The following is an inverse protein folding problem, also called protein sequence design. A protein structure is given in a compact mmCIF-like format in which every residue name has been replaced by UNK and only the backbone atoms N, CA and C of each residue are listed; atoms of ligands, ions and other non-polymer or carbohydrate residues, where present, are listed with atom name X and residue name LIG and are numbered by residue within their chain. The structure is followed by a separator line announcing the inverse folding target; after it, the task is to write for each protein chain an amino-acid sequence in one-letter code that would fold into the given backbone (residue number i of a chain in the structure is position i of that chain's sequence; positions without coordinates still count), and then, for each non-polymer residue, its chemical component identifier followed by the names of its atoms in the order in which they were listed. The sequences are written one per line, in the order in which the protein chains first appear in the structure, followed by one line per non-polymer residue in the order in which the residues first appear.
data_IF_083244632073
#
_entry.id   IF_083244632073
#
_cell.length_a   1.000
_cell.length_b   1.000
_cell.length_c   1.000
_cell.angle_alpha   90.00
_cell.angle_beta   90.00
_cell.angle_gamma   90.00
#
_symmetry.space_group_name_H-M   'P 1'
#
loop_
_entity.id
_entity.type
_entity.pdbx_description
1 polymer ?
#
# COMPACT_ATOMS: atom_id res chain seq x y z
N UNK A 1 -11.72 12.71 17.73
CA UNK A 1 -10.43 13.22 18.03
C UNK A 1 -10.16 13.58 16.47
N UNK A 2 -9.84 14.61 16.28
CA UNK A 2 -10.08 15.41 15.13
C UNK A 2 -8.62 14.83 13.93
N UNK A 3 -8.04 14.59 13.07
CA UNK A 3 -6.93 14.60 12.49
C UNK A 3 -5.83 15.93 12.91
N UNK A 4 -6.06 16.67 13.49
CA UNK A 4 -5.28 18.01 13.64
C UNK A 4 -5.09 17.55 15.37
N UNK A 5 -6.14 17.29 15.75
CA UNK A 5 -5.46 16.96 17.28
C UNK A 5 -4.60 15.75 17.44
N UNK A 6 -4.98 14.57 16.54
CA UNK A 6 -4.13 13.16 16.47
C UNK A 6 -2.84 13.45 15.91
N UNK A 7 -2.47 14.72 14.81
CA UNK A 7 -1.63 15.18 14.40
C UNK A 7 -0.78 15.98 15.27
N UNK A 8 -0.97 16.76 16.17
CA UNK A 8 -0.56 17.31 17.28
C UNK A 8 -0.83 16.61 18.41
N UNK A 9 -1.33 15.27 18.63
CA UNK A 9 -1.28 14.56 19.84
C UNK A 9 0.40 13.43 19.49
N UNK A 10 0.37 12.87 18.66
CA UNK A 10 1.54 12.47 18.00
C UNK A 10 2.82 13.67 18.22
N UNK A 11 2.56 14.78 18.16
CA UNK A 11 3.47 15.81 18.18
C UNK A 11 4.06 16.02 19.92
N UNK A 12 3.14 15.62 20.55
CA UNK A 12 3.57 15.98 21.84
C UNK A 12 4.52 14.44 22.57
N UNK A 13 3.56 13.22 22.19
CA UNK A 13 4.30 11.95 22.82
C UNK A 13 6.02 12.28 22.54
N UNK A 14 6.25 12.74 21.07
CA UNK A 14 7.73 12.75 20.90
C UNK A 14 8.89 13.72 21.71
N UNK A 15 7.78 14.54 22.86
CA UNK A 15 8.67 15.60 23.37
C UNK A 15 8.76 15.22 24.99
N UNK A 16 7.79 14.53 25.31
CA UNK A 16 8.24 14.56 26.64
C UNK A 16 8.74 13.05 26.66
N UNK A 17 10.25 12.90 27.15
CA UNK A 17 11.02 11.87 27.65
C UNK A 17 11.95 12.84 28.26
N UNK A 18 12.14 13.16 29.33
CA UNK A 18 12.63 13.94 30.11
C UNK A 18 14.10 12.65 31.03
N UNK A 19 15.21 12.35 29.97
CA UNK A 19 15.93 11.91 30.29
C UNK A 19 17.29 12.78 30.99
N UNK A 20 17.87 12.78 32.13
CA UNK A 20 18.77 13.42 32.55
C UNK A 20 20.34 12.85 31.90
N UNK A 21 21.39 13.53 31.65
CA UNK A 21 22.37 12.94 31.54
C UNK A 21 23.06 12.26 32.10
N UNK A 22 23.73 10.72 31.95
CA UNK A 22 24.58 9.98 32.84
C UNK A 22 25.83 10.11 31.65
N UNK A 23 26.79 10.72 32.61
CA UNK A 23 28.18 11.72 32.51
C UNK A 23 28.82 10.09 32.23
N UNK A 24 29.39 9.41 31.43
CA UNK A 24 30.27 8.64 31.35
C UNK A 24 32.07 9.35 31.08
N UNK A 25 33.27 8.88 31.38
CA UNK A 25 34.50 9.83 31.66
C UNK A 25 35.43 9.33 30.24
N UNK A 26 35.62 10.73 29.61
CA UNK A 26 36.65 10.55 28.68
C UNK A 26 37.72 9.60 28.55
N UNK A 27 38.07 8.39 27.73
CA UNK A 27 39.06 7.66 28.36
C UNK A 27 40.31 8.12 26.86
N UNK A 28 41.32 8.84 27.02
CA UNK A 28 42.87 8.92 25.68
C UNK A 28 42.58 7.89 24.69
N UNK A 29 42.73 8.33 23.86
CA UNK A 29 43.51 7.64 22.38
C UNK A 29 44.29 7.54 22.90
N UNK A 30 45.03 5.44 22.67
CA UNK A 30 46.44 4.95 22.35
C UNK A 30 46.02 4.40 21.10
N UNK A 31 47.66 4.55 19.71
CA UNK A 31 47.63 3.50 19.12
C UNK A 31 48.17 2.58 19.13
N UNK A 32 47.86 1.44 18.61
CA UNK A 32 48.85 0.67 17.88
C UNK A 32 48.10 -1.03 17.77
N UNK A 33 48.05 -1.66 16.58
CA UNK A 33 47.30 -2.78 16.16
C UNK A 33 46.63 -3.49 14.98
N UNK A 34 47.12 -3.20 13.80
CA UNK A 34 46.24 -3.62 12.92
C UNK A 34 45.83 -4.72 12.67
N UNK A 35 44.73 -5.04 12.85
CA UNK A 35 44.18 -6.69 12.11
C UNK A 35 42.77 -6.22 11.92
N UNK A 36 42.99 -6.71 10.01
CA UNK A 36 41.74 -6.07 9.56
C UNK A 36 40.48 -7.21 10.39
N UNK A 37 39.70 -6.45 10.52
CA UNK A 37 38.27 -6.80 11.08
C UNK A 37 37.71 -7.90 9.89
N UNK A 38 36.95 -8.88 10.09
CA UNK A 38 36.28 -9.56 8.80
C UNK A 38 35.19 -8.51 8.24
N UNK A 39 35.25 -8.74 6.87
CA UNK A 39 34.41 -8.10 6.16
C UNK A 39 33.10 -8.58 6.60
N UNK A 40 32.09 -7.95 7.45
CA UNK A 40 30.58 -8.00 7.95
C UNK A 40 30.00 -8.31 6.43
N UNK A 41 30.17 -9.56 5.94
CA UNK A 41 29.06 -9.76 4.72
C UNK A 41 27.45 -9.73 5.92
N UNK A 42 26.84 -8.35 4.73
CA UNK A 42 25.72 -8.43 5.05
C UNK A 42 24.38 -9.24 5.29
N UNK A 43 24.29 -9.61 6.18
CA UNK A 43 22.91 -10.19 6.53
C UNK A 43 22.02 -10.21 5.37
N UNK A 44 21.58 -8.38 5.05
CA UNK A 44 20.87 -8.31 4.16
C UNK A 44 20.82 -8.93 2.89
N UNK A 45 21.99 -8.85 2.35
CA UNK A 45 22.31 -9.39 0.98
C UNK A 45 22.50 -10.63 0.80
N UNK A 46 22.94 -11.39 1.84
CA UNK A 46 23.00 -12.79 1.82
C UNK A 46 21.22 -13.27 1.64
N UNK A 47 20.35 -12.90 2.75
CA UNK A 47 19.05 -13.22 2.54
C UNK A 47 18.28 -12.83 0.85
N UNK A 48 18.68 -11.47 0.87
CA UNK A 48 18.34 -11.51 -0.65
C UNK A 48 18.76 -11.92 -2.04
N UNK A 49 19.56 -12.70 -1.95
CA UNK A 49 20.67 -13.65 -3.28
C UNK A 49 19.64 -14.75 -2.85
N UNK A 50 19.28 -15.11 -1.80
CA UNK A 50 18.28 -16.39 -1.22
C UNK A 50 17.56 -16.68 -1.90
N UNK A 51 17.05 -15.50 -1.96
CA UNK A 51 15.35 -14.84 -2.33
C UNK A 51 15.76 -15.07 -3.95
N UNK A 52 16.52 -14.45 -4.33
CA UNK A 52 16.39 -14.13 -6.13
C UNK A 52 16.87 -15.52 -6.45
N UNK A 53 17.86 -16.48 -5.87
CA UNK A 53 17.69 -17.84 -6.60
C UNK A 53 16.65 -18.81 -6.81
N UNK A 54 15.70 -18.45 -5.31
CA UNK A 54 14.49 -19.47 -5.01
C UNK A 54 13.48 -18.97 -6.14
N UNK A 55 13.23 -17.22 -6.24
CA UNK A 55 12.73 -16.87 -7.53
C UNK A 55 13.09 -17.63 -9.10
N UNK A 56 14.31 -17.71 -9.23
CA UNK A 56 15.14 -17.92 -10.63
C UNK A 56 14.65 -19.35 -10.83
N UNK A 57 14.69 -20.30 -9.82
CA UNK A 57 14.31 -21.89 -9.28
C UNK A 57 12.78 -21.93 -9.98
N UNK A 58 12.12 -21.28 -9.59
CA UNK A 58 10.67 -21.10 -9.50
C UNK A 58 10.14 -20.94 -11.43
N UNK A 59 10.83 -19.35 -11.80
CA UNK A 59 11.02 -19.20 -12.86
C UNK A 59 11.17 -20.03 -14.46
N UNK A 60 12.26 -20.93 -13.86
CA UNK A 60 12.90 -21.95 -14.68
C UNK A 60 11.87 -23.58 -14.52
N UNK A 61 11.06 -23.52 -13.65
CA UNK A 61 9.92 -24.62 -13.64
C UNK A 61 8.69 -23.57 -14.70
N UNK A 62 8.03 -23.03 -14.30
CA UNK A 62 7.52 -22.08 -15.17
C UNK A 62 7.83 -22.11 -17.05
N UNK A 63 8.90 -21.89 -17.03
CA UNK A 63 9.10 -21.28 -18.22
C UNK A 63 9.63 -22.40 -18.77
N UNK A 64 9.79 -23.83 -18.32
CA UNK A 64 9.82 -25.27 -19.33
C UNK A 64 8.35 -25.59 -19.30
N UNK A 65 7.48 -25.56 -17.82
CA UNK A 65 6.07 -25.50 -18.19
C UNK A 65 5.22 -25.14 -19.36
N UNK A 66 5.68 -23.91 -19.36
CA UNK A 66 5.45 -23.16 -20.69
C UNK A 66 5.82 -23.60 -22.12
N UNK A 67 6.80 -23.91 -22.08
CA UNK A 67 7.20 -24.11 -23.58
C UNK A 67 6.84 -25.53 -24.04
N UNK A 68 6.54 -26.78 -23.25
CA UNK A 68 6.11 -27.56 -23.34
C UNK A 68 4.57 -27.77 -23.29
N UNK A 69 3.81 -27.23 -23.03
CA UNK A 69 2.18 -26.95 -22.52
C UNK A 69 2.03 -25.99 -23.62
N UNK A 70 2.56 -25.02 -24.00
CA UNK A 70 2.32 -24.15 -25.45
C UNK A 70 3.52 -23.54 -26.37
N UNK A 71 4.01 -24.85 -27.13
CA UNK A 71 5.22 -24.43 -27.88
C UNK A 71 5.38 -22.95 -28.56
N UNK A 72 3.88 -22.65 -29.18
CA UNK A 72 4.06 -21.54 -29.81
C UNK A 72 3.66 -19.89 -29.59
N UNK A 73 3.87 -20.00 -27.76
CA UNK A 73 3.77 -18.41 -27.18
C UNK A 73 4.95 -17.76 -27.90
N UNK A 74 6.17 -18.09 -27.72
CA UNK A 74 7.23 -17.29 -27.83
C UNK A 74 7.68 -17.60 -29.06
N UNK A 75 7.76 -16.46 -29.72
CA UNK A 75 7.67 -16.56 -31.40
C UNK A 75 8.41 -14.94 -32.05
N UNK A 76 8.61 -15.12 -32.95
CA UNK A 76 8.76 -13.89 -33.55
C UNK A 76 7.56 -13.11 -34.12
N UNK A 77 7.73 -12.05 -33.59
CA UNK A 77 6.40 -11.00 -33.91
C UNK A 77 6.40 -9.65 -34.84
N UNK A 78 5.55 -9.60 -35.32
CA UNK A 78 5.59 -7.91 -35.74
C UNK A 78 4.77 -6.93 -35.71
N UNK A 79 4.93 -5.97 -35.28
CA UNK A 79 4.31 -4.96 -34.72
C UNK A 79 5.18 -3.40 -35.47
N UNK A 80 4.04 -2.92 -35.83
CA UNK A 80 4.60 -1.31 -36.43
C UNK A 80 5.67 -1.54 -37.05
N UNK A 81 5.86 -2.18 -37.86
CA UNK A 81 7.16 -2.76 -39.03
C UNK A 81 8.16 -3.02 -38.31
N UNK A 82 8.22 -3.21 -37.13
CA UNK A 82 9.45 -3.80 -36.16
C UNK A 82 9.38 -5.31 -35.78
N UNK A 83 10.05 -6.44 -36.03
CA UNK A 83 10.07 -7.86 -35.86
C UNK A 83 10.78 -7.65 -34.44
N UNK A 84 9.75 -8.40 -33.32
CA UNK A 84 10.85 -8.57 -32.23
C UNK A 84 10.96 -9.95 -32.02
N UNK A 85 12.15 -10.62 -31.45
CA UNK A 85 12.32 -12.17 -32.42
C UNK A 85 11.90 -12.84 -30.51
N UNK A 86 12.06 -13.96 -30.46
CA UNK A 86 11.78 -14.70 -29.53
C UNK A 86 10.57 -14.36 -28.36
N UNK A 87 9.57 -13.74 -28.69
CA UNK A 87 9.28 -13.03 -27.39
C UNK A 87 7.89 -13.42 -27.61
N UNK A 88 6.63 -13.06 -26.29
CA UNK A 88 5.32 -13.26 -25.69
C UNK A 88 4.72 -12.19 -25.47
N UNK A 89 3.35 -12.11 -25.76
CA UNK A 89 2.71 -10.77 -25.18
C UNK A 89 2.11 -10.97 -23.91
N UNK A 90 2.29 -9.87 -23.38
CA UNK A 90 1.87 -9.67 -21.71
C UNK A 90 0.41 -10.12 -21.30
N UNK A 91 -0.26 -10.51 -22.39
CA UNK A 91 -2.08 -10.70 -22.33
C UNK A 91 -1.66 -12.05 -22.64
N UNK A 92 -1.11 -12.76 -23.05
CA UNK A 92 -0.99 -14.24 -23.94
C UNK A 92 -0.29 -15.42 -22.52
N UNK A 93 0.99 -14.43 -21.81
CA UNK A 93 1.28 -14.67 -20.57
C UNK A 93 0.51 -14.99 -19.51
N UNK A 94 -0.54 -14.02 -19.27
CA UNK A 94 -1.77 -13.87 -17.89
C UNK A 94 -2.67 -14.79 -18.55
N UNK A 95 -3.08 -15.21 -19.52
CA UNK A 95 -4.13 -15.74 -20.56
C UNK A 95 -3.01 -17.41 -20.08
N UNK A 96 -2.28 -17.93 -20.42
CA UNK A 96 -1.45 -18.81 -19.64
C UNK A 96 -1.58 -19.35 -18.22
N UNK A 97 -1.22 -18.43 -17.29
CA UNK A 97 -1.31 -18.79 -16.03
C UNK A 97 -2.73 -19.03 -15.07
N UNK A 98 -3.84 -18.33 -16.05
CA UNK A 98 -5.53 -18.12 -15.98
C UNK A 98 -5.56 -19.69 -16.54
N UNK A 99 -5.36 -20.01 -17.14
CA UNK A 99 -5.13 -21.53 -17.74
C UNK A 99 -4.56 -22.60 -16.87
N UNK A 100 -3.65 -22.52 -15.92
CA UNK A 100 -3.04 -23.56 -15.22
C UNK A 100 -3.74 -23.75 -14.18
N UNK A 101 -4.60 -23.07 -13.65
CA UNK A 101 -4.87 -23.48 -12.42
C UNK A 101 -6.06 -22.95 -11.77
N UNK A 102 -7.64 -23.88 -11.21
CA UNK A 102 -8.28 -22.96 -10.55
C UNK A 102 -8.53 -22.07 -9.53
N UNK A 103 -6.70 -22.38 -8.95
CA UNK A 103 -6.79 -21.21 -8.27
C UNK A 103 -6.46 -19.65 -7.95
N UNK A 104 -6.46 -19.51 -9.61
CA UNK A 104 -5.94 -17.60 -9.56
C UNK A 104 -7.34 -17.78 -9.75
N UNK A 105 -7.90 -16.37 -8.84
CA UNK A 105 -8.83 -15.29 -8.45
C UNK A 105 -8.88 -14.22 -9.06
N UNK A 106 -7.79 -13.74 -10.16
CA UNK A 106 -7.67 -13.17 -10.88
C UNK A 106 -6.89 -12.63 -11.75
N UNK A 107 -6.89 -11.53 -12.81
CA UNK A 107 -6.01 -11.65 -13.76
C UNK A 107 -4.36 -10.48 -13.05
N UNK A 108 -5.38 -9.43 -11.86
CA UNK A 108 -4.45 -8.49 -11.22
C UNK A 108 -3.16 -9.50 -10.62
N UNK A 109 -3.48 -10.83 -9.86
CA UNK A 109 -2.96 -11.55 -9.22
C UNK A 109 -1.91 -12.47 -10.23
N UNK A 110 -2.23 -12.71 -11.55
CA UNK A 110 -1.23 -12.86 -12.03
C UNK A 110 0.33 -12.24 -12.96
N UNK A 111 -0.64 -11.05 -13.34
CA UNK A 111 0.07 -9.51 -13.27
C UNK A 111 1.17 -9.42 -12.33
N UNK A 112 0.84 -9.74 -10.65
CA UNK A 112 1.90 -9.12 -9.94
C UNK A 112 2.56 -10.80 -10.14
N UNK A 113 2.78 -11.53 -10.34
CA UNK A 113 3.68 -12.70 -10.35
C UNK A 113 4.20 -12.52 -11.22
N UNK A 114 4.06 -12.18 -12.76
CA UNK A 114 5.11 -11.75 -13.93
C UNK A 114 5.48 -10.81 -13.27
N UNK A 115 5.20 -9.54 -12.47
CA UNK A 115 5.76 -8.63 -12.09
C UNK A 115 7.09 -8.83 -11.33
N UNK A 116 6.85 -9.68 -10.42
CA UNK A 116 7.93 -10.20 -9.59
C UNK A 116 9.05 -11.12 -10.43
N UNK A 117 9.13 -11.43 -11.95
CA UNK A 117 10.03 -11.86 -12.77
C UNK A 117 10.62 -10.60 -13.69
N UNK A 118 10.05 -9.46 -13.86
CA UNK A 118 10.21 -8.36 -14.22
C UNK A 118 11.03 -7.83 -13.21
N UNK A 119 10.61 -7.59 -11.78
CA UNK A 119 11.51 -7.31 -10.99
C UNK A 119 12.80 -7.77 -10.62
N UNK A 120 13.00 -9.06 -11.12
CA UNK A 120 14.44 -9.43 -10.99
C UNK A 120 14.89 -10.01 -12.19
N UNK A 121 14.78 -9.08 -12.99
CA UNK A 121 15.29 -9.34 -14.82
C UNK A 121 15.13 -10.49 -15.24
N UNK A 122 14.03 -11.51 -14.71
CA UNK A 122 14.24 -13.14 -15.39
C UNK A 122 13.34 -12.74 -16.84
N UNK A 123 12.49 -11.89 -17.02
CA UNK A 123 11.68 -11.20 -18.16
C UNK A 123 11.97 -9.94 -18.18
N UNK A 124 12.03 -9.49 -19.18
CA UNK A 124 12.44 -8.16 -19.78
C UNK A 124 11.81 -8.21 -20.72
N UNK A 125 11.07 -7.01 -20.60
CA UNK A 125 9.80 -6.01 -21.51
C UNK A 125 11.21 -5.44 -23.22
N UNK A 126 10.40 -5.66 -23.97
CA UNK A 126 11.26 -5.07 -25.13
C UNK A 126 11.49 -4.02 -25.51
N UNK A 127 11.33 -2.85 -25.12
CA UNK A 127 11.26 -1.80 -24.82
C UNK A 127 11.95 -1.17 -23.38
N UNK A 128 12.31 -1.99 -22.22
CA UNK A 128 12.74 -1.99 -21.32
C UNK A 128 11.99 -0.97 -20.08
N UNK A 129 10.47 -1.20 -20.34
CA UNK A 129 9.64 -0.43 -19.19
C UNK A 129 9.65 -1.96 -17.82
N UNK A 130 9.70 -0.79 -16.83
CA UNK A 130 9.69 -2.05 -15.23
C UNK A 130 8.35 -2.53 -14.98
N UNK A 131 7.43 -2.13 -15.73
CA UNK A 131 5.71 -2.20 -14.82
C UNK A 131 5.45 -3.43 -16.23
N UNK A 132 4.99 -4.93 -15.57
CA UNK A 132 4.48 -5.78 -16.54
C UNK A 132 2.87 -5.28 -16.87
N UNK A 133 2.37 -5.42 -18.29
CA UNK A 133 1.33 -4.84 -18.78
C UNK A 133 0.64 -6.26 -19.20
N UNK A 134 -0.62 -6.52 -18.69
CA UNK A 134 -1.45 -7.21 -19.12
C UNK A 134 -2.23 -6.86 -20.86
N UNK A 135 -1.36 -6.94 -21.76
CA UNK A 135 -1.71 -6.12 -23.12
C UNK A 135 -0.85 -6.88 -24.10
N UNK A 136 -2.05 -7.34 -25.18
CA UNK A 136 -1.23 -7.81 -26.66
C UNK A 136 -0.66 -7.02 -27.53
N UNK A 137 0.21 -5.59 -27.08
CA UNK A 137 1.14 -5.04 -27.93
C UNK A 137 2.24 -4.92 -26.76
N UNK A 138 2.15 -5.31 -25.91
CA UNK A 138 3.41 -5.64 -24.79
C UNK A 138 4.08 -6.76 -25.22
N UNK A 139 5.30 -6.81 -25.51
CA UNK A 139 6.06 -7.96 -25.53
C UNK A 139 7.42 -8.07 -24.67
N UNK A 140 7.88 -9.55 -24.07
CA UNK A 140 8.33 -9.98 -23.07
C UNK A 140 9.34 -11.07 -23.63
N UNK A 141 10.83 -11.16 -23.13
CA UNK A 141 11.19 -11.88 -23.32
C UNK A 141 12.46 -12.63 -22.26
N UNK A 142 12.20 -13.81 -22.38
CA UNK A 142 12.97 -14.81 -20.84
C UNK A 142 14.56 -14.17 -21.03
N UNK A 143 15.71 -14.31 -20.32
CA UNK A 143 16.69 -13.38 -20.62
C UNK A 143 17.83 -14.72 -20.58
N UNK A 144 18.38 -14.65 -21.73
CA UNK A 144 19.37 -16.11 -22.21
C UNK A 144 20.01 -16.37 -21.42
N UNK A 145 21.00 -15.79 -21.01
CA UNK A 145 22.03 -16.08 -19.31
C UNK A 145 21.48 -17.24 -18.43
N UNK A 146 20.29 -16.38 -17.75
CA UNK A 146 19.46 -17.21 -16.66
C UNK A 146 19.05 -18.54 -17.20
N UNK A 147 17.92 -18.73 -18.77
CA UNK A 147 18.03 -19.81 -18.58
C UNK A 147 17.89 -20.20 -20.02
N UNK A 148 19.24 -20.13 -20.10
CA UNK A 148 20.36 -21.36 -20.72
C UNK A 148 20.15 -21.24 -22.55
N UNK A 149 19.63 -20.18 -22.73
CA UNK A 149 19.29 -19.92 -23.95
C UNK A 149 20.20 -19.91 -25.27
N UNK A 150 21.67 -20.16 -24.67
CA UNK A 150 22.52 -20.21 -25.94
C UNK A 150 22.87 -21.61 -26.29
N UNK A 151 22.71 -21.74 -27.68
CA UNK A 151 22.77 -23.07 -28.55
C UNK A 151 23.33 -24.30 -28.09
N UNK A 152 24.09 -24.19 -27.06
CA UNK A 152 24.51 -25.82 -26.40
C UNK A 152 23.73 -26.09 -25.60
N UNK A 153 23.03 -25.58 -24.82
CA UNK A 153 21.80 -25.84 -23.55
C UNK A 153 20.70 -26.49 -23.52
N UNK A 154 20.01 -26.40 -24.68
CA UNK A 154 18.75 -26.77 -25.49
C UNK A 154 18.98 -28.32 -24.98
N UNK A 155 19.62 -29.15 -25.87
CA UNK A 155 19.98 -30.85 -25.49
C UNK A 155 19.79 -31.16 -24.41
N UNK A 156 20.42 -30.56 -22.95
CA UNK A 156 20.34 -31.03 -21.76
C UNK A 156 19.14 -31.20 -21.11
N UNK A 157 18.32 -30.03 -21.39
CA UNK A 157 17.14 -29.80 -20.83
C UNK A 157 15.74 -30.86 -21.46
N UNK A 158 16.07 -31.40 -22.47
CA UNK A 158 15.48 -32.01 -23.29
C UNK A 158 15.47 -33.73 -22.96
N UNK A 159 16.35 -34.09 -22.65
CA UNK A 159 16.95 -35.15 -22.67
C UNK A 159 16.63 -36.83 -21.47
N UNK A 160 15.56 -36.14 -20.60
CA UNK A 160 15.66 -37.09 -19.20
C UNK A 160 14.16 -36.92 -18.83
N UNK A 161 13.12 -37.89 -19.86
CA UNK A 161 11.84 -37.95 -19.27
C UNK A 161 11.90 -39.45 -19.50
N UNK A 162 11.86 -40.01 -18.08
CA UNK A 162 11.34 -41.74 -17.78
C UNK A 162 10.02 -40.96 -17.16
N UNK A 163 9.31 -41.56 -17.15
CA UNK A 163 7.67 -41.65 -16.50
C UNK A 163 7.64 -40.97 -14.65
N UNK A 164 9.03 -40.80 -14.23
CA UNK A 164 8.89 -40.10 -12.97
C UNK A 164 9.32 -38.73 -12.99
N UNK A 165 9.81 -38.30 -13.90
CA UNK A 165 10.97 -37.15 -14.60
C UNK A 165 9.09 -36.32 -14.55
N UNK A 166 8.11 -36.81 -14.54
CA UNK A 166 6.69 -35.73 -14.86
C UNK A 166 6.46 -35.34 -14.18
N UNK A 167 6.00 -36.32 -13.03
CA UNK A 167 5.24 -36.18 -11.41
C UNK A 167 6.48 -35.11 -11.16
N UNK A 168 7.56 -35.41 -11.17
CA UNK A 168 7.94 -34.17 -10.01
C UNK A 168 8.66 -33.16 -10.61
N UNK A 169 8.66 -32.49 -12.18
CA UNK A 169 8.45 -31.47 -12.91
C UNK A 169 6.99 -30.54 -12.74
N UNK A 170 6.24 -31.33 -12.43
CA UNK A 170 4.67 -30.88 -12.22
C UNK A 170 4.77 -30.21 -10.73
N UNK A 171 5.38 -31.02 -9.59
CA UNK A 171 5.35 -30.67 -8.02
C UNK A 171 6.47 -29.33 -8.47
N UNK A 172 7.31 -29.10 -9.03
CA UNK A 172 8.10 -28.30 -9.29
C UNK A 172 7.70 -26.69 -9.54
N UNK A 173 7.21 -27.35 -10.89
CA UNK A 173 5.85 -25.93 -11.34
C UNK A 173 4.81 -25.73 -9.83
N UNK A 174 4.10 -26.33 -9.23
CA UNK A 174 3.40 -26.22 -8.45
C UNK A 174 4.09 -25.34 -7.01
N UNK A 175 5.03 -25.71 -7.08
CA UNK A 175 6.24 -25.04 -5.82
C UNK A 175 6.75 -23.64 -6.36
N UNK A 176 7.04 -23.64 -8.03
CA UNK A 176 7.62 -22.23 -7.99
C UNK A 176 6.10 -21.27 -7.97
N UNK A 177 4.94 -21.78 -8.89
CA UNK A 177 3.27 -20.85 -8.45
C UNK A 177 3.33 -20.28 -7.44
N UNK A 178 3.35 -21.35 -6.29
CA UNK A 178 3.28 -20.67 -4.93
C UNK A 178 4.05 -20.02 -4.83
N UNK A 179 5.27 -19.89 -4.61
CA UNK A 179 5.88 -18.86 -4.44
C UNK A 179 5.68 -17.58 -5.13
N UNK A 180 5.62 -17.60 -6.37
CA UNK A 180 5.05 -16.00 -7.01
C UNK A 180 3.92 -15.93 -7.06
N UNK A 181 2.84 -16.66 -6.31
CA UNK A 181 1.25 -16.30 -5.71
C UNK A 181 1.75 -15.37 -4.30
N UNK A 182 2.63 -16.16 -3.56
CA UNK A 182 3.13 -15.16 -2.21
C UNK A 182 3.76 -13.92 -2.46
N UNK A 183 4.33 -13.79 -3.43
CA UNK A 183 5.52 -12.50 -3.77
C UNK A 183 4.53 -11.43 -4.81
N UNK A 184 3.72 -11.96 -5.45
CA UNK A 184 3.21 -10.90 -6.76
C UNK A 184 2.39 -10.30 -5.81
N UNK A 185 1.74 -9.74 -4.78
CA UNK A 185 1.09 -8.63 -3.93
C UNK A 185 1.73 -7.58 -3.76
N UNK A 186 3.29 -7.81 -3.28
CA UNK A 186 4.34 -6.76 -2.96
C UNK A 186 4.67 -6.24 -4.44
N UNK A 187 5.02 -7.54 -5.24
CA UNK A 187 5.38 -6.60 -6.98
C UNK A 187 4.51 -5.70 -7.60
N UNK A 188 3.39 -6.43 -7.34
CA UNK A 188 2.18 -5.72 -8.05
C UNK A 188 1.91 -4.51 -7.06
N UNK A 189 2.11 -4.40 -6.26
CA UNK A 189 1.40 -3.08 -5.13
C UNK A 189 2.29 -1.59 -5.33
N UNK A 190 3.88 -2.17 -5.47
CA UNK A 190 4.93 -1.65 -5.88
C UNK A 190 4.90 -1.21 -7.07
N UNK A 191 4.98 -1.82 -8.11
CA UNK A 191 4.51 -1.28 -9.73
C UNK A 191 3.51 -0.63 -9.77
N UNK A 192 2.06 -0.90 -9.05
CA UNK A 192 1.11 0.56 -9.11
C UNK A 192 1.55 2.18 -8.88
N UNK A 193 2.29 1.75 -7.70
CA UNK A 193 2.87 2.58 -6.34
C UNK A 193 4.01 3.71 -7.72
N UNK A 194 4.51 2.83 -8.75
CA UNK A 194 5.58 3.57 -9.37
C UNK A 194 4.95 4.53 -10.76
N UNK A 195 3.51 4.25 -10.43
CA UNK A 195 2.32 5.25 -11.84
C UNK A 195 2.24 6.36 -11.36
N UNK A 196 2.59 7.05 -12.15
CA UNK A 196 1.74 8.81 -11.90
C UNK A 196 0.38 8.68 -10.83
N UNK A 197 0.02 9.28 -9.89
CA UNK A 197 -1.00 9.29 -9.33
C UNK A 197 -2.66 9.51 -10.61
N UNK A 198 -2.36 10.40 -11.46
CA UNK A 198 -3.31 10.31 -12.54
C UNK A 198 -3.45 9.38 -13.53
N UNK A 199 -2.97 8.09 -13.55
CA UNK A 199 -2.30 7.05 -14.53
C UNK A 199 -2.89 5.85 -13.85
N UNK A 200 -3.43 5.77 -12.09
CA UNK A 200 -4.09 4.65 -11.73
C UNK A 200 -5.62 4.70 -12.10
N UNK A 201 -5.67 3.18 -12.49
CA UNK A 201 -7.00 2.67 -12.32
C UNK A 201 -8.28 2.70 -11.34
N UNK A 202 -9.32 2.79 -11.20
CA UNK A 202 -9.92 2.35 -9.84
C UNK A 202 -9.58 0.70 -9.47
N UNK A 203 -9.23 0.11 -9.98
CA UNK A 203 -8.58 -1.68 -9.45
C UNK A 203 -7.22 -1.00 -8.83
N UNK A 204 -6.16 -0.28 -9.51
CA UNK A 204 -4.78 0.00 -8.93
C UNK A 204 -5.26 0.73 -7.38
N UNK A 205 -6.28 1.52 -7.39
CA UNK A 205 -6.90 2.35 -5.95
C UNK A 205 -6.98 1.51 -4.96
N UNK A 206 -7.81 0.57 -5.21
CA UNK A 206 -8.20 -0.22 -4.61
C UNK A 206 -6.94 -1.61 -4.13
N UNK A 207 -6.15 -1.63 -4.64
CA UNK A 207 -5.32 -2.61 -4.55
C UNK A 207 -4.06 -1.53 -3.47
N UNK A 208 -4.08 -0.13 -3.38
CA UNK A 208 -3.31 0.87 -2.86
C UNK A 208 -4.26 0.69 -1.53
N UNK A 209 -5.31 0.94 -1.26
CA UNK A 209 -6.08 1.38 -0.07
C UNK A 209 -6.10 -0.04 0.66
N UNK A 210 -6.40 -1.11 0.24
CA UNK A 210 -6.26 -2.55 0.99
C UNK A 210 -4.94 -2.35 1.57
N UNK A 211 -3.45 -2.04 1.24
CA UNK A 211 -2.74 -2.12 2.11
C UNK A 211 -2.00 -1.08 2.80
N UNK A 212 -3.20 0.12 2.78
CA UNK A 212 -3.28 1.60 3.86
C UNK A 212 -4.05 1.00 5.10
N UNK A 213 -4.87 -0.46 4.81
CA UNK A 213 -5.21 -0.48 5.96
C UNK A 213 -4.72 -1.64 6.72
N UNK A 214 -2.97 -1.92 6.40
CA UNK A 214 -2.51 -2.52 7.55
C UNK A 214 -0.85 -2.05 8.10
N UNK A 215 -1.12 -0.51 7.11
CA UNK A 215 0.16 0.47 7.64
C UNK A 215 -0.14 1.48 8.77
N UNK A 216 0.37 0.75 9.80
CA UNK A 216 0.66 1.69 11.02
C UNK A 216 0.47 3.18 10.96
N UNK A 217 1.13 3.90 10.53
CA UNK A 217 1.22 5.54 10.40
C UNK A 217 -0.18 5.98 10.21
N UNK A 218 -1.00 5.64 9.46
CA UNK A 218 -2.21 5.38 8.64
C UNK A 218 -3.57 5.38 9.57
N UNK A 219 -3.23 4.10 10.28
CA UNK A 219 -4.18 2.99 11.19
C UNK A 219 -5.48 3.92 11.88
N UNK A 220 -4.70 5.42 12.01
CA UNK A 220 -5.33 6.40 12.76
C UNK A 220 -7.37 7.23 11.99
N UNK A 221 -6.14 6.91 10.72
CA UNK A 221 -7.22 7.64 9.53
C UNK A 221 -8.08 7.01 9.39
N UNK A 222 -9.69 7.42 9.22
CA UNK A 222 -10.79 7.32 8.30
C UNK A 222 -10.79 6.28 6.94
N UNK A 223 -11.76 5.70 6.35
CA UNK A 223 -11.68 5.21 5.21
C UNK A 223 -12.03 5.91 4.22
N UNK A 224 -12.52 6.92 4.42
CA UNK A 224 -12.62 8.14 3.60
C UNK A 224 -11.08 8.79 3.08
N UNK A 225 -10.42 8.78 4.12
CA UNK A 225 -8.73 9.89 4.26
C UNK A 225 -8.09 8.89 3.57
N UNK A 226 -8.16 7.67 3.52
CA UNK A 226 -7.28 6.30 2.89
C UNK A 226 -7.34 6.59 1.20
N UNK A 227 -8.60 6.30 1.39
CA UNK A 227 -8.97 6.59 -0.22
C UNK A 227 -8.47 7.65 -1.26
N UNK A 228 -8.53 8.16 -0.53
CA UNK A 228 -8.19 10.09 -0.78
C UNK A 228 -6.42 9.77 -0.91
N UNK A 229 -5.88 9.17 0.10
CA UNK A 229 -4.56 9.24 -0.03
C UNK A 229 -3.80 8.34 -1.24
N UNK A 230 -4.71 6.86 -1.26
CA UNK A 230 -4.15 6.23 -2.42
C UNK A 230 -4.28 6.63 -3.77
N UNK A 231 -5.36 7.94 -3.95
CA UNK A 231 -5.07 8.41 -5.02
C UNK A 231 -3.91 9.13 -5.40
N UNK A 232 -3.57 10.02 -4.50
CA UNK A 232 -2.36 10.87 -3.98
C UNK A 232 -0.94 10.34 -3.87
N UNK A 233 -1.10 9.18 -3.45
CA UNK A 233 0.44 8.79 -2.97
C UNK A 233 1.43 8.66 -3.93
N UNK A 234 2.53 9.67 -3.77
CA UNK A 234 3.90 9.02 -4.62
C UNK A 234 4.81 8.28 -3.94
N UNK A 235 5.20 7.31 -5.05
CA UNK A 235 6.22 6.43 -4.67
C UNK A 235 7.72 7.07 -4.37
N UNK A 236 8.52 6.96 -4.06
CA UNK A 236 10.00 7.70 -3.66
C UNK A 236 11.10 6.36 -3.15
N UNK A 237 11.96 6.34 -3.82
CA UNK A 237 13.27 5.68 -3.59
C UNK A 237 14.18 6.24 -3.67
N UNK A 238 15.48 6.03 -2.35
CA UNK A 238 16.54 6.05 -2.27
C UNK A 238 17.56 5.16 -2.39
N UNK A 239 18.62 5.05 -3.24
CA UNK A 239 19.36 3.72 -3.39
C UNK A 239 20.52 4.00 -2.34
N UNK A 240 20.88 4.83 -1.58
CA UNK A 240 21.89 5.02 -0.72
C UNK A 240 21.90 5.70 0.00
N UNK A 241 22.24 4.54 1.63
CA UNK A 241 22.35 5.33 3.04
C UNK A 241 22.97 6.27 2.87
N UNK A 242 22.70 7.56 4.07
CA UNK A 242 23.17 8.53 4.06
C UNK A 242 22.91 9.66 3.27
N UNK A 243 21.67 9.55 2.36
CA UNK A 243 20.89 9.92 1.53
C UNK A 243 20.42 11.26 2.20
N UNK A 244 20.30 12.56 2.47
CA UNK A 244 19.59 13.25 3.13
C UNK A 244 18.22 13.69 2.18
N UNK A 245 17.17 13.43 3.23
CA UNK A 245 15.71 13.54 2.43
C UNK A 245 15.56 15.07 2.23
N UNK A 246 15.74 15.38 3.62
CA UNK A 246 15.48 17.12 3.37
C UNK A 246 16.54 17.66 5.12
N UNK A 247 16.81 19.01 5.10
CA UNK A 247 17.56 19.16 6.43
C UNK A 247 16.85 20.15 6.98
N UNK A 248 16.91 20.41 8.71
CA UNK A 248 16.69 21.27 9.56
C UNK A 248 16.43 22.52 8.94
N UNK A 249 15.42 23.40 9.06
CA UNK A 249 14.87 24.87 8.55
C UNK A 249 14.04 24.83 7.22
N UNK A 250 14.34 23.83 6.22
CA UNK A 250 14.18 23.89 4.91
C UNK A 250 12.55 23.95 4.97
N UNK A 251 11.76 24.40 3.89
CA UNK A 251 10.20 24.65 3.28
C UNK A 251 9.91 23.08 4.01
N UNK A 252 8.48 23.50 4.55
CA UNK A 252 8.05 21.64 4.21
C UNK A 252 7.25 21.67 3.38
N UNK A 253 7.29 21.15 2.02
CA UNK A 253 6.94 20.58 0.85
C UNK A 253 5.94 19.43 1.39
N UNK A 254 6.49 18.42 1.71
CA UNK A 254 5.91 16.96 1.77
C UNK A 254 5.82 16.35 3.09
N UNK A 255 4.84 15.03 3.44
CA UNK A 255 4.55 14.19 3.87
C UNK A 255 5.27 13.03 3.59
N UNK A 256 5.61 12.42 4.79
CA UNK A 256 6.46 10.97 4.30
C UNK A 256 6.28 9.49 4.95
N UNK A 257 5.90 8.39 4.73
CA UNK A 257 5.84 7.49 4.95
C UNK A 257 7.11 6.35 4.80
N UNK A 258 8.04 5.61 6.07
CA UNK A 258 8.67 4.56 5.41
C UNK A 258 7.99 3.47 5.30
N UNK A 259 8.14 2.93 3.86
CA UNK A 259 8.16 1.86 3.45
C UNK A 259 8.81 0.47 3.55
N UNK A 260 9.97 0.90 3.44
CA UNK A 260 11.22 0.06 3.20
C UNK A 260 12.03 1.09 3.96
N UNK A 261 12.92 0.05 4.94
CA UNK A 261 14.37 0.88 5.30
C UNK A 261 14.36 1.70 6.54
N UNK A 262 15.16 2.53 6.98
CA UNK A 262 15.37 3.20 7.93
C UNK A 262 15.84 4.78 7.61
N UNK A 263 15.20 5.52 8.96
CA UNK A 263 15.61 7.12 8.92
C UNK A 263 16.67 7.51 9.97
N UNK A 264 17.47 8.33 10.41
CA UNK A 264 17.56 9.10 11.69
C UNK A 264 17.22 10.70 11.42
N UNK A 265 16.52 10.97 12.43
CA UNK A 265 16.59 12.10 12.73
C UNK A 265 17.45 13.04 13.41
N UNK A 266 17.81 13.86 13.11
CA UNK A 266 19.21 14.94 13.62
C UNK A 266 18.25 15.98 13.56
N UNK A 267 18.83 16.90 14.69
CA UNK A 267 18.59 17.99 15.27
C UNK A 267 19.93 18.97 15.41
N UNK A 268 19.68 20.30 15.67
CA UNK A 268 20.86 21.07 15.91
C UNK A 268 20.62 21.33 17.17
N UNK A 269 22.10 21.35 17.79
CA UNK A 269 22.36 20.98 19.64
C UNK A 269 22.27 20.03 19.61
N UNK A 270 20.80 18.66 19.41
CA UNK A 270 20.89 17.85 20.14
C UNK A 270 21.66 16.37 19.75
N UNK A 271 21.70 16.84 17.58
CA UNK A 271 22.62 15.08 17.40
C UNK A 271 21.54 14.46 16.79
N UNK A 272 22.05 13.12 17.02
CA UNK A 272 20.82 11.97 16.30
C UNK A 272 19.78 11.90 17.61
N UNK A 273 18.63 12.07 17.55
CA UNK A 273 17.12 12.56 18.36
C UNK A 273 16.54 11.10 18.23
N UNK A 274 16.25 10.61 17.10
CA UNK A 274 15.61 9.16 17.18
C UNK A 274 15.50 8.16 15.66
N UNK A 275 15.72 7.47 15.52
CA UNK A 275 15.90 6.55 13.45
C UNK A 275 14.12 5.87 14.11
N UNK A 276 14.13 6.10 12.82
CA UNK A 276 12.31 5.97 12.14
C UNK A 276 12.51 4.74 11.71
N UNK A 277 11.40 3.82 11.80
CA UNK A 277 11.62 2.44 10.46
C UNK A 277 10.31 2.61 9.98
N UNK A 278 10.00 1.12 8.85
CA UNK A 278 8.92 0.60 8.85
C UNK A 278 7.62 1.10 9.17
N UNK A 279 6.94 1.74 8.38
CA UNK A 279 5.77 1.57 8.71
C UNK A 279 5.28 3.09 9.95
N UNK A 280 6.20 3.80 9.98
CA UNK A 280 6.43 4.87 11.33
C UNK A 280 6.64 6.05 9.89
N UNK A 281 6.01 7.44 9.92
CA UNK A 281 6.16 8.98 9.15
C UNK A 281 6.63 10.01 9.62
N UNK A 282 6.97 10.57 8.99
CA UNK A 282 7.37 11.71 9.37
C UNK A 282 7.55 13.15 8.55
N UNK A 283 7.43 14.34 8.88
CA UNK A 283 7.75 15.48 8.50
C UNK A 283 5.90 16.02 8.36
N UNK A 284 5.13 16.23 8.79
CA UNK A 284 3.56 16.71 8.59
C UNK A 284 3.48 17.58 9.98
N UNK A 285 4.44 17.85 10.50
CA UNK A 285 4.77 19.02 11.59
C UNK A 285 4.89 20.74 11.15
N UNK A 286 5.53 20.17 9.78
CA UNK A 286 5.98 21.62 8.89
C UNK A 286 5.06 22.04 7.79
N UNK A 287 3.87 21.11 7.60
CA UNK A 287 2.79 20.73 6.34
C UNK A 287 1.56 21.66 7.49
N UNK A 288 1.16 21.60 8.23
CA UNK A 288 -0.38 21.59 8.83
C UNK A 288 0.73 23.09 9.74
N UNK A 289 1.32 23.79 10.45
CA UNK A 289 2.05 25.11 10.71
C UNK A 289 2.37 26.04 9.98
N UNK A 290 2.69 25.45 8.85
CA UNK A 290 3.40 26.37 7.22
C UNK A 290 4.50 26.72 8.23
N UNK A 291 5.72 26.29 8.90
CA UNK A 291 6.75 26.32 9.70
C UNK A 291 7.69 25.01 8.81
N UNK A 292 9.19 26.43 8.85
CA UNK A 292 10.25 25.23 8.59
C UNK A 292 10.38 24.01 8.96
N UNK A 293 11.07 22.88 8.33
CA UNK A 293 11.43 21.54 9.24
C UNK A 293 12.06 21.71 10.56
N UNK A 294 11.99 20.74 11.20
CA UNK A 294 11.89 20.97 12.96
C UNK A 294 13.40 20.24 12.70
N UNK A 295 13.69 19.22 11.62
CA UNK A 295 14.97 17.88 12.13
C UNK A 295 15.33 17.94 10.77
N UNK A 296 16.16 17.59 10.56
CA UNK A 296 16.98 16.71 9.21
C UNK A 296 16.57 15.35 8.97
N UNK A 297 16.37 14.73 8.48
CA UNK A 297 15.80 13.26 7.44
C UNK A 297 16.68 13.23 7.02
N UNK A 298 17.90 11.75 7.23
CA UNK A 298 19.24 11.13 6.57
C UNK A 298 18.74 9.57 6.51
N UNK A 299 18.30 9.02 5.43
CA UNK A 299 18.79 6.96 5.27
C UNK A 299 19.58 7.15 5.62
N UNK A 300 19.87 5.99 6.48
CA UNK A 300 20.62 5.06 7.24
C UNK A 300 20.82 3.39 7.15
N UNK A 301 20.37 3.44 5.49
CA UNK A 301 19.98 1.91 4.81
C UNK A 301 20.09 2.14 3.26
N UNK A 302 20.55 1.50 2.41
CA UNK A 302 20.40 1.30 1.30
C UNK A 302 19.01 1.11 0.53
N UNK A 303 18.27 1.23 -0.72
CA UNK A 303 17.03 1.25 -0.86
C UNK A 303 15.86 1.50 -0.13
N UNK A 304 16.29 2.62 0.71
CA UNK A 304 15.26 3.10 1.21
C UNK A 304 13.95 3.56 0.41
N UNK A 305 12.90 3.33 0.49
CA UNK A 305 11.50 3.44 0.06
C UNK A 305 10.38 4.20 0.93
N UNK A 306 9.76 5.52 0.32
CA UNK A 306 8.60 5.97 1.04
C UNK A 306 7.33 6.21 0.21
N UNK A 307 6.24 6.42 0.95
CA UNK A 307 5.13 6.99 0.39
C UNK A 307 5.37 8.52 0.38
N UNK A 308 5.38 9.13 -0.48
CA UNK A 308 5.22 10.50 -0.08
C UNK A 308 3.62 11.79 -0.29
N UNK A 309 3.17 12.20 0.31
CA UNK A 309 1.69 13.02 0.05
C UNK A 309 2.70 14.42 -0.01
N UNK A 310 2.21 15.09 -1.31
CA UNK A 310 2.58 16.71 -1.42
C UNK A 310 1.94 17.44 -0.72
N UNK A 311 2.62 18.65 0.02
CA UNK A 311 1.36 19.79 0.66
C UNK A 311 -0.02 20.13 -0.28
N UNK A 312 0.21 20.44 -1.22
CA UNK A 312 -0.95 20.51 -1.85
C UNK A 312 -2.25 19.32 -1.63
N UNK A 313 -1.97 18.20 -1.83
CA UNK A 313 -3.09 17.21 -1.50
C UNK A 313 -3.14 16.83 -0.29
N UNK A 314 -2.35 17.10 0.62
CA UNK A 314 -2.33 16.78 2.08
C UNK A 314 -3.08 17.97 2.68
N UNK A 315 -2.99 19.24 2.19
CA UNK A 315 -3.91 20.20 2.92
C UNK A 315 -5.43 20.24 2.24
N UNK A 316 -5.56 19.48 0.69
CA UNK A 316 -7.08 19.33 -0.39
C UNK A 316 -7.39 18.32 0.72
N UNK A 317 -7.04 17.24 1.27
CA UNK A 317 -7.67 15.78 1.55
C UNK A 317 -8.12 16.68 2.76
N UNK A 318 -7.50 17.58 3.86
CA UNK A 318 -7.91 17.80 5.32
C UNK A 318 -9.26 18.54 4.82
N UNK A 319 -8.62 20.00 3.95
CA UNK A 319 -10.14 20.48 3.73
C UNK A 319 -11.58 19.81 3.50
N UNK A 320 -10.91 18.75 2.53
CA UNK A 320 -12.63 17.68 2.09
C UNK A 320 -12.83 17.20 2.85
N UNK A 321 -12.51 16.41 4.09
CA UNK A 321 -12.80 15.63 5.17
C UNK A 321 -13.59 16.88 6.01
N UNK A 322 -12.80 18.09 6.03
CA UNK A 322 -13.94 19.33 6.71
C UNK A 322 -15.06 19.48 6.34
N UNK A 323 -14.84 20.13 5.03
CA UNK A 323 -16.13 20.74 4.02
C UNK A 323 -17.33 19.33 4.18
N UNK A 324 -17.04 17.74 4.09
CA UNK A 324 -17.44 16.69 4.43
C UNK A 324 -18.40 15.81 5.45
N UNK A 325 -17.62 17.21 6.59
CA UNK A 325 -17.86 16.73 8.06
C UNK A 325 -19.12 17.81 8.46
N UNK A 326 -20.72 17.59 8.73
CA UNK A 326 -21.01 18.13 9.80
C UNK A 326 -21.19 18.03 11.21
N UNK A 327 -20.71 19.19 12.09
CA UNK A 327 -20.49 18.69 13.42
C UNK A 327 -22.02 19.56 13.98
N UNK A 328 -22.57 19.01 14.76
CA UNK A 328 -23.83 19.63 15.54
C UNK A 328 -22.91 20.06 16.79
N UNK A 329 -23.20 21.10 17.55
CA UNK A 329 -22.30 21.58 18.57
C UNK A 329 -23.76 21.88 19.83
N UNK A 330 -23.30 21.34 21.13
CA UNK A 330 -24.26 21.45 22.16
C UNK A 330 -23.22 22.30 23.29
N UNK A 331 -23.52 23.10 24.21
CA UNK A 331 -22.05 23.54 24.71
C UNK A 331 -20.94 24.02 24.70
N UNK A 332 -20.69 24.28 23.86
CA UNK A 332 -19.16 24.18 22.81
C UNK A 332 -18.50 22.70 22.71
N UNK A 333 -19.47 21.34 22.71
CA UNK A 333 -19.29 20.32 22.64
C UNK A 333 -19.91 19.77 21.53
N UNK A 334 -19.24 19.02 20.40
CA UNK A 334 -19.52 17.87 19.63
C UNK A 334 -20.42 17.01 19.87
N UNK A 335 -21.96 16.76 20.20
CA UNK A 335 -22.92 16.27 20.06
C UNK A 335 -23.23 15.24 19.32
N UNK A 336 -23.01 15.41 17.54
CA UNK A 336 -23.25 14.54 16.54
C UNK A 336 -22.17 15.27 15.71
N UNK A 337 -21.50 13.96 14.95
CA UNK A 337 -21.09 14.56 13.91
C UNK A 337 -21.17 13.26 12.59
N UNK A 338 -21.62 14.01 11.25
CA UNK A 338 -22.18 13.35 10.37
C UNK A 338 -21.17 13.52 9.16
N UNK A 339 -20.99 12.43 8.16
CA UNK A 339 -19.64 12.43 6.66
C UNK A 339 -20.72 12.63 6.13
N UNK A 340 -20.67 13.63 4.78
CA UNK A 340 -21.33 13.50 3.36
C UNK A 340 -20.83 12.23 2.84
N UNK A 341 -21.81 11.47 2.58
CA UNK A 341 -21.34 10.37 1.62
C UNK A 341 -21.85 11.04 0.22
N UNK A 342 -20.50 10.44 -0.92
CA UNK A 342 -20.85 10.77 -2.12
C UNK A 342 -21.60 9.57 -2.90
N UNK A 343 -23.06 9.99 -3.75
CA UNK A 343 -23.98 8.95 -3.89
C UNK A 343 -22.64 8.51 -5.79
N UNK A 344 -22.49 7.69 -5.72
CA UNK A 344 -21.71 7.17 -6.82
C UNK A 344 -23.31 7.39 -7.61
N UNK A 345 -22.94 8.26 -8.86
CA UNK A 345 -24.33 8.48 -10.17
C UNK A 345 -25.16 7.37 -10.50
N UNK A 346 -25.94 7.18 -10.23
CA UNK A 346 -27.29 6.66 -11.18
C UNK A 346 -28.09 7.80 -11.58
N UNK A 347 -28.32 8.07 -12.89
CA UNK A 347 -28.80 9.40 -13.15
C UNK A 347 -29.95 9.96 -12.85
N UNK A 348 -30.62 10.86 -11.74
CA UNK A 348 -31.14 11.73 -11.56
C UNK A 348 -31.01 12.73 -10.79
N UNK A 349 -31.50 13.71 -11.47
CA UNK A 349 -31.84 15.19 -10.66
C UNK A 349 -32.27 15.06 -9.40
N UNK A 350 -31.76 14.96 -8.80
CA UNK A 350 -32.20 15.46 -7.55
C UNK A 350 -30.48 14.73 -6.55
N UNK A 351 -30.45 16.47 -5.86
CA UNK A 351 -29.25 16.97 -5.17
C UNK A 351 -29.22 16.31 -4.04
N UNK A 352 -29.71 15.09 -3.51
CA UNK A 352 -29.99 15.10 -1.97
C UNK A 352 -28.84 13.90 -1.10
N UNK A 353 -27.92 14.76 -0.84
CA UNK A 353 -26.42 14.96 0.11
C UNK A 353 -26.82 13.78 0.87
N UNK A 354 -26.31 12.63 0.83
CA UNK A 354 -26.51 11.59 2.06
C UNK A 354 -25.45 11.87 2.66
N UNK A 355 -25.94 11.52 4.05
CA UNK A 355 -25.55 11.92 5.37
C UNK A 355 -25.08 10.38 6.35
N UNK A 356 -23.78 10.21 6.41
CA UNK A 356 -23.82 8.75 7.36
C UNK A 356 -23.26 9.69 9.13
N UNK A 357 -23.79 8.34 9.86
CA UNK A 357 -23.45 8.77 11.60
C UNK A 357 -21.98 8.54 11.46
N UNK A 358 -21.04 9.27 12.08
CA UNK A 358 -19.43 8.74 12.66
C UNK A 358 -19.45 8.53 14.28
N UNK A 359 -20.31 9.82 14.80
CA UNK A 359 -20.75 9.78 16.05
C UNK A 359 -21.50 10.60 16.60
N UNK A 360 -22.05 10.27 17.96
CA UNK A 360 -23.09 11.23 18.72
C UNK A 360 -23.40 10.67 20.30
N UNK A 361 -23.62 11.54 21.08
CA UNK A 361 -24.53 11.28 22.21
C UNK A 361 -25.92 10.32 22.04
N UNK A 362 -25.71 9.54 22.99
CA UNK A 362 -27.07 8.38 22.59
C UNK A 362 -28.47 9.08 22.20
N UNK A 363 -28.55 10.52 22.76
CA UNK A 363 -30.03 11.19 22.77
C UNK A 363 -29.74 11.72 21.08
N UNK A 364 -28.67 12.55 20.92
CA UNK A 364 -28.98 12.75 19.97
C UNK A 364 -28.51 11.87 18.45
N UNK A 365 -28.07 10.85 18.68
CA UNK A 365 -28.70 9.63 17.66
C UNK A 365 -29.68 8.83 17.73
N UNK A 366 -30.75 9.31 18.48
CA UNK A 366 -31.91 8.80 18.60
C UNK A 366 -32.83 9.93 18.07
N UNK A 367 -32.96 11.11 18.37
CA UNK A 367 -33.15 12.23 17.96
C UNK A 367 -33.04 12.48 16.05
N UNK A 368 -31.91 12.55 16.02
CA UNK A 368 -31.43 12.30 14.69
C UNK A 368 -32.47 10.64 13.48
N UNK A 369 -32.33 9.60 14.22
CA UNK A 369 -33.00 8.36 13.91
C UNK A 369 -34.23 9.18 13.68
N UNK A 370 -35.05 9.63 14.87
CA UNK A 370 -36.65 9.85 14.69
C UNK A 370 -36.52 10.78 13.41
N UNK A 371 -35.98 11.97 13.79
CA UNK A 371 -36.06 12.98 11.99
C UNK A 371 -35.75 12.49 10.76
N UNK A 372 -34.89 11.62 10.78
CA UNK A 372 -34.62 10.92 9.19
C UNK A 372 -35.16 9.68 8.78
N UNK A 373 -35.90 9.17 9.60
CA UNK A 373 -37.19 8.05 9.37
C UNK A 373 -37.66 8.68 8.47
N UNK A 374 -37.75 7.98 6.94
CA UNK A 374 -39.13 8.58 6.54
C UNK A 374 -40.06 7.28 6.49
N UNK A 375 -41.09 7.09 7.03
CA UNK A 375 -42.36 6.30 6.77
C UNK A 375 -42.81 6.43 5.10
N UNK A 376 -42.31 5.90 4.39
CA UNK A 376 -42.83 6.00 2.92
C UNK A 376 -43.92 4.95 2.33
N UNK A 377 -45.03 5.11 2.94
CA UNK A 377 -46.42 4.65 2.78
C UNK A 377 -46.62 3.29 2.17
N UNK A 378 -45.71 3.08 1.24
CA UNK A 378 -45.36 1.91 0.43
C UNK A 378 -44.70 0.78 1.00
N UNK A 379 -44.81 -0.22 1.32
CA UNK A 379 -43.76 -0.92 2.13
C UNK A 379 -43.13 -1.71 1.38
N UNK A 380 -42.64 -1.25 0.22
CA UNK A 380 -41.61 -1.85 -0.68
C UNK A 380 -40.36 -1.69 -0.90
N UNK A 381 -39.85 -0.68 0.22
CA UNK A 381 -38.54 0.10 0.16
C UNK A 381 -37.46 -0.63 1.46
N UNK A 382 -36.59 -1.05 1.45
CA UNK A 382 -35.66 -1.29 1.77
C UNK A 382 -35.71 -0.79 3.59
N UNK A 383 -36.06 -1.17 4.50
CA UNK A 383 -35.15 -0.82 5.74
C UNK A 383 -33.87 0.18 5.72
N UNK A 384 -33.88 1.88 6.17
CA UNK A 384 -32.83 2.28 5.68
C UNK A 384 -31.72 1.46 6.99
N UNK A 385 -30.49 1.02 6.19
CA UNK A 385 -29.27 0.33 6.86
C UNK A 385 -28.92 1.22 8.11
N UNK A 386 -29.32 2.47 8.17
CA UNK A 386 -28.78 3.34 9.85
C UNK A 386 -30.09 3.25 10.65
N UNK A 387 -30.94 2.58 10.37
CA UNK A 387 -32.16 2.66 11.62
C UNK A 387 -32.20 0.91 11.95
N UNK A 388 -31.56 -0.01 11.14
CA UNK A 388 -30.90 -1.51 11.17
C UNK A 388 -30.34 -1.44 11.88
N UNK A 389 -28.92 -0.39 11.92
CA UNK A 389 -27.76 -0.12 12.58
C UNK A 389 -27.83 -0.25 14.19
N UNK A 390 -28.90 1.10 14.35
CA UNK A 390 -29.30 1.51 15.73
C UNK A 390 -29.92 0.46 16.34
N UNK A 391 -31.05 -0.17 15.57
CA UNK A 391 -31.86 -1.27 16.29
C UNK A 391 -30.83 -2.46 16.52
N UNK A 392 -29.71 -2.39 15.71
CA UNK A 392 -28.82 -4.05 16.18
C UNK A 392 -28.18 -3.21 17.81
N UNK A 393 -27.33 -1.78 17.49
CA UNK A 393 -26.31 -1.74 18.20
C UNK A 393 -27.17 -0.79 19.79
N UNK A 394 -27.90 -0.13 19.32
CA UNK A 394 -28.22 0.49 20.59
C UNK A 394 -28.30 -0.13 21.93
N UNK A 395 -28.04 -1.16 22.59
CA UNK A 395 -27.89 -2.07 23.49
C UNK A 395 -26.30 -1.60 23.39
N UNK A 396 -25.52 -1.27 23.44
CA UNK A 396 -24.24 -1.14 23.54
C UNK A 396 -23.96 0.40 24.68
N UNK A 397 -24.47 1.22 23.98
CA UNK A 397 -24.33 2.53 24.28
C UNK A 397 -25.93 3.55 24.85
N UNK A 398 -26.95 2.89 24.29
CA UNK A 398 -28.66 3.34 24.60
C UNK A 398 -29.01 2.48 25.47
N UNK A 399 -28.99 1.43 26.34
CA UNK A 399 -29.52 -0.07 27.01
C UNK A 399 -31.55 0.40 26.67
N UNK A 400 -32.04 -0.65 27.04
CA UNK A 400 -33.56 -0.03 26.63
C UNK A 400 -34.01 0.83 27.74
N UNK A 401 -33.09 0.62 29.43
CA UNK A 401 -34.17 1.14 30.25
C UNK A 401 -33.59 2.29 30.27
N UNK A 402 -32.75 3.31 29.27
CA UNK A 402 -32.86 4.45 28.75
C UNK A 402 -33.55 4.53 27.52
N UNK A 403 -33.42 3.73 26.77
CA UNK A 403 -34.31 3.97 25.24
C UNK A 403 -35.43 3.99 25.61
N UNK A 404 -36.31 3.37 26.37
CA UNK A 404 -37.71 3.33 26.48
C UNK A 404 -37.99 4.93 26.71
N UNK A 405 -37.50 4.95 27.91
CA UNK A 405 -38.21 6.68 28.75
C UNK A 405 -37.56 7.63 27.66
N UNK A 406 -36.51 7.68 26.95
CA UNK A 406 -36.40 8.25 25.76
C UNK A 406 -37.49 8.71 24.39
N UNK A 407 -37.87 7.58 24.36
CA UNK A 407 -38.45 7.26 22.98
C UNK A 407 -40.25 7.65 23.46
N UNK A 408 -40.64 7.46 24.95
CA UNK A 408 -41.83 7.76 25.18
C UNK A 408 -41.82 9.06 25.83
N UNK A 409 -40.87 10.33 26.33
CA UNK A 409 -40.76 11.69 25.92
C UNK A 409 -40.73 12.02 24.82
N UNK A 410 -40.33 11.46 23.44
CA UNK A 410 -40.21 11.82 22.02
C UNK A 410 -42.05 11.26 21.87
N UNK A 411 -42.31 10.80 21.93
CA UNK A 411 -44.01 10.04 22.02
C UNK A 411 -44.29 10.29 22.78
N UNK A 412 -44.66 11.45 23.59
CA UNK A 412 -45.63 11.78 24.67
C UNK A 412 -47.14 10.91 24.35
N UNK A 413 -48.01 10.18 25.25
CA UNK A 413 -48.77 9.23 24.12
C UNK A 413 -50.11 10.49 24.04
N UNK A 414 -50.92 10.55 23.27
CA UNK A 414 -52.22 11.21 22.83
C UNK A 414 -53.14 11.32 24.00
#
# INVERSE_FOLDING_TARGET
MTWEESAQASATFSMETDFKPVLLPTRRITTEGDTPLPEVLNTQDTMKQFLSDRILKAAKAVYSALIDRNPGLIRDRKHHLKTYRQCCSGKELVDWLMKLNECFQSRSQAVGMWQVLVDEGLIVHVKQELNFHDRDTQFYRFTDSEFGLTHTANEKLLLNHTTNDKDQSDDELQEGLSLLLQMGPDALLTMILRKCPSQRSGEDLEVIYEELLHIKAVSHLSSSVRKELAAVLVFESHAKAGTVLFSQGDKGTSWYIIWKGSVNVITHGKGLVTTLHEGEDFGQLALVNDAPRAATIISREDNCHFLRVDKQDFIRILKDVEANTVRLEEHGKSVLVLEKTESTNQGGTGNNSKYTVMSGTPEKLLEHLLETVKLDTNGNDAIDPWVTDFLLTHMVFMPSRQLCPALQHQYPLW
#
